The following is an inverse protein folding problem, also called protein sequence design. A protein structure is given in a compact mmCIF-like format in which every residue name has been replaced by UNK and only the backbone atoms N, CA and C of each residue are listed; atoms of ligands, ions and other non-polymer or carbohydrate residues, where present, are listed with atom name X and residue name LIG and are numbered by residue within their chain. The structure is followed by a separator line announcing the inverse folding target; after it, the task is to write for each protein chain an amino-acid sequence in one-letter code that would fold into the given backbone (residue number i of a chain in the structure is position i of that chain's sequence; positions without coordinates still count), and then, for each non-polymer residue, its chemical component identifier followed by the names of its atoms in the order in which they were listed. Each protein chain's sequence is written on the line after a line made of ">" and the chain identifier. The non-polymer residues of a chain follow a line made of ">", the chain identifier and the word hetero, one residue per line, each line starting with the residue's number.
data_IF_565260154879
#
_entry.id   IF_565260154879
#
_cell.length_a   1.000
_cell.length_b   1.000
_cell.length_c   1.000
_cell.angle_alpha   90.00
_cell.angle_beta   90.00
_cell.angle_gamma   90.00
#
_symmetry.space_group_name_H-M   'P 1'
#
loop_
_entity.id
_entity.type
_entity.pdbx_description
1 polymer ?
#
# COMPACT_ATOMS: atom_id res chain seq x y z
N UNK A 1 25.08 11.30 -4.37
CA UNK A 1 25.08 10.67 -5.96
C UNK A 1 26.02 9.47 -5.62
N UNK A 2 27.25 9.57 -5.67
CA UNK A 2 28.14 7.81 -5.60
C UNK A 2 27.66 6.67 -5.55
N UNK A 3 26.67 6.86 -4.40
CA UNK A 3 26.08 5.31 -3.69
C UNK A 3 24.99 4.62 -4.92
N UNK A 4 24.20 6.01 -5.66
CA UNK A 4 22.95 5.62 -6.50
C UNK A 4 23.94 4.55 -7.49
N UNK A 5 24.81 5.10 -8.25
CA UNK A 5 25.75 4.91 -9.73
C UNK A 5 25.82 3.62 -8.95
N UNK A 6 26.71 3.35 -8.12
CA UNK A 6 27.27 1.89 -8.06
C UNK A 6 25.61 1.02 -7.57
N UNK A 7 25.32 1.40 -7.15
CA UNK A 7 23.81 0.77 -7.05
C UNK A 7 23.41 0.05 -8.57
N UNK A 8 23.27 0.54 -9.52
CA UNK A 8 22.71 0.35 -10.28
C UNK A 8 23.77 -0.71 -11.49
N UNK A 9 25.11 0.09 -11.25
CA UNK A 9 26.34 -1.02 -11.78
C UNK A 9 26.44 -2.05 -11.62
N UNK A 10 26.15 -2.21 -10.59
CA UNK A 10 26.49 -3.80 -9.44
C UNK A 10 25.08 -4.47 -9.92
N UNK A 11 24.05 -3.70 -9.73
CA UNK A 11 22.53 -4.55 -10.21
C UNK A 11 23.15 -4.94 -12.14
N UNK A 12 23.73 -4.40 -12.81
CA UNK A 12 24.24 -4.59 -14.32
C UNK A 12 25.24 -5.53 -14.36
N UNK A 13 26.10 -5.65 -13.06
CA UNK A 13 27.98 -6.12 -13.51
C UNK A 13 27.89 -7.80 -13.40
N UNK A 14 27.03 -8.04 -12.63
CA UNK A 14 27.89 -9.94 -12.10
C UNK A 14 26.66 -10.31 -11.73
N UNK A 15 26.20 -11.60 -11.85
CA UNK A 15 25.25 -12.24 -11.22
C UNK A 15 23.77 -11.57 -9.86
N UNK A 16 23.54 -10.48 -10.47
CA UNK A 16 22.68 -9.29 -9.29
C UNK A 16 22.53 -9.61 -7.99
N UNK A 17 23.04 -10.64 -7.61
CA UNK A 17 22.53 -11.14 -5.69
C UNK A 17 23.73 -11.09 -4.70
N UNK A 18 24.67 -11.22 -4.96
CA UNK A 18 25.98 -10.85 -3.93
C UNK A 18 25.76 -9.28 -2.81
N UNK A 19 25.35 -8.58 -3.84
CA UNK A 19 25.89 -7.31 -3.41
C UNK A 19 24.55 -6.27 -2.68
N UNK A 20 23.41 -6.87 -2.28
CA UNK A 20 22.79 -7.08 -0.95
C UNK A 20 23.35 -7.36 -0.03
N UNK A 21 23.83 -8.60 -0.06
CA UNK A 21 25.02 -8.90 1.19
C UNK A 21 26.17 -7.78 1.80
N UNK A 22 26.97 -7.89 0.67
CA UNK A 22 28.29 -7.48 0.43
C UNK A 22 27.96 -5.32 0.99
N UNK A 23 26.64 -4.98 0.63
CA UNK A 23 26.51 -3.91 1.06
C UNK A 23 26.22 -3.58 2.36
N UNK A 24 25.50 -4.37 3.20
CA UNK A 24 24.83 -4.55 4.38
C UNK A 24 25.87 -4.88 5.80
N UNK A 25 26.62 -5.71 5.11
CA UNK A 25 27.73 -6.38 6.14
C UNK A 25 26.64 -8.12 6.73
N UNK A 26 25.67 -8.57 5.82
CA UNK A 26 24.95 -9.51 7.01
C UNK A 26 25.29 -10.28 5.97
N UNK A 27 25.61 -11.73 6.33
CA UNK A 27 26.13 -12.87 5.76
C UNK A 27 24.80 -13.51 5.21
N UNK A 28 24.79 -13.96 4.28
CA UNK A 28 23.66 -14.54 3.71
C UNK A 28 24.36 -16.40 3.42
N UNK A 29 22.58 -16.91 3.97
CA UNK A 29 22.61 -18.65 3.93
C UNK A 29 21.89 -19.16 3.75
N UNK A 30 20.76 -18.43 2.66
CA UNK A 30 19.85 -18.66 1.93
C UNK A 30 20.15 -17.94 0.53
N UNK A 31 19.33 -18.85 -0.44
CA UNK A 31 19.18 -18.73 -1.87
C UNK A 31 18.10 -18.59 -2.14
N UNK A 32 17.13 -17.67 -2.39
CA UNK A 32 15.90 -17.60 -2.52
C UNK A 32 15.79 -17.45 -3.99
N UNK A 33 15.09 -18.89 -4.89
CA UNK A 33 14.83 -19.12 -6.45
C UNK A 33 13.79 -17.93 -6.57
N UNK A 34 13.94 -17.03 -7.66
CA UNK A 34 12.75 -16.52 -7.91
C UNK A 34 12.61 -16.28 -9.42
N UNK A 35 11.53 -17.30 -10.04
CA UNK A 35 11.61 -17.60 -11.64
C UNK A 35 12.93 -18.20 -12.05
N UNK A 36 13.42 -17.59 -13.27
CA UNK A 36 15.34 -18.12 -13.29
C UNK A 36 16.21 -17.22 -12.73
N UNK A 37 15.78 -16.60 -11.71
CA UNK A 37 17.15 -15.78 -10.87
C UNK A 37 17.30 -15.84 -9.55
N UNK A 38 18.67 -15.85 -8.88
CA UNK A 38 18.53 -16.73 -7.38
C UNK A 38 18.74 -15.39 -7.00
N UNK A 39 17.92 -14.84 -5.72
CA UNK A 39 18.60 -14.06 -4.78
C UNK A 39 18.79 -14.51 -3.30
N UNK A 40 19.94 -14.22 -2.93
CA UNK A 40 20.77 -14.55 -1.25
C UNK A 40 20.09 -13.68 -0.16
N UNK A 41 19.61 -14.00 0.53
CA UNK A 41 19.15 -13.21 2.00
C UNK A 41 19.80 -14.14 3.59
N UNK A 42 19.58 -13.57 4.33
CA UNK A 42 20.06 -14.47 5.77
C UNK A 42 18.34 -14.73 6.32
N UNK A 43 18.54 -15.97 6.66
CA UNK A 43 17.64 -16.65 7.38
C UNK A 43 16.68 -16.09 8.14
N UNK A 44 17.55 -15.94 9.77
CA UNK A 44 17.47 -15.53 10.60
C UNK A 44 16.94 -13.78 10.39
N UNK A 45 17.40 -13.21 9.71
CA UNK A 45 17.17 -12.02 9.71
C UNK A 45 15.46 -11.90 9.51
N UNK A 46 15.30 -12.21 8.33
CA UNK A 46 13.84 -12.45 7.35
C UNK A 46 12.58 -13.42 8.56
N UNK A 47 13.88 -14.64 9.18
CA UNK A 47 12.70 -15.05 10.28
C UNK A 47 12.23 -14.41 11.40
N UNK A 48 13.14 -12.66 11.74
CA UNK A 48 12.48 -11.84 12.38
C UNK A 48 11.77 -11.30 12.06
N UNK A 49 11.51 -10.89 10.93
CA UNK A 49 10.48 -9.99 10.38
C UNK A 49 9.30 -11.22 9.73
N UNK A 50 9.04 -12.11 9.77
CA UNK A 50 7.98 -12.86 9.58
C UNK A 50 8.49 -14.41 10.21
N UNK A 51 7.02 -14.78 10.49
CA UNK A 51 7.05 -16.09 10.54
C UNK A 51 6.59 -17.03 9.52
N UNK A 52 6.60 -16.65 8.57
CA UNK A 52 6.20 -17.62 7.58
C UNK A 52 7.57 -17.73 6.82
N UNK A 53 8.60 -16.68 6.84
CA UNK A 53 9.66 -16.94 6.73
C UNK A 53 10.79 -17.61 7.55
N UNK A 54 10.37 -18.04 8.93
CA UNK A 54 10.83 -18.82 9.68
C UNK A 54 10.37 -20.37 9.27
N UNK A 55 9.31 -20.20 9.00
CA UNK A 55 8.66 -21.87 8.73
C UNK A 55 8.94 -22.28 7.27
N UNK A 56 9.21 -21.19 6.27
CA UNK A 56 10.31 -21.56 4.91
C UNK A 56 11.48 -21.89 5.00
N UNK A 57 12.36 -21.35 6.13
CA UNK A 57 13.37 -22.01 6.50
C UNK A 57 13.61 -23.04 7.47
N UNK A 58 12.56 -23.82 7.48
CA UNK A 58 12.60 -25.30 8.52
C UNK A 58 13.68 -26.10 8.32
N UNK A 59 13.50 -26.23 6.81
CA UNK A 59 13.79 -27.31 6.21
C UNK A 59 15.37 -26.90 6.04
N UNK A 60 16.51 -27.57 6.33
CA UNK A 60 17.55 -27.29 6.23
C UNK A 60 18.62 -27.00 4.64
N UNK A 61 17.44 -26.66 4.02
CA UNK A 61 18.30 -26.36 2.74
C UNK A 61 18.56 -25.53 2.56
N UNK A 62 19.97 -25.00 1.61
CA UNK A 62 20.25 -23.65 1.31
C UNK A 62 19.80 -23.05 0.08
N UNK A 63 18.89 -23.72 -0.19
CA UNK A 63 17.80 -23.06 -1.59
C UNK A 63 16.16 -23.02 -1.40
N UNK A 64 15.57 -21.86 -2.14
CA UNK A 64 14.21 -22.24 -1.30
C UNK A 64 13.65 -21.62 -2.96
N UNK A 65 12.74 -22.47 -3.09
CA UNK A 65 11.42 -21.53 -4.62
C UNK A 65 10.29 -20.53 -4.01
N UNK A 66 10.60 -19.70 -4.44
CA UNK A 66 9.29 -18.65 -4.63
C UNK A 66 8.61 -18.28 -5.43
N UNK A 67 7.59 -18.96 -5.67
CA UNK A 67 6.46 -18.70 -6.97
C UNK A 67 5.34 -17.39 -6.76
N UNK A 68 5.36 -16.88 -7.49
CA UNK A 68 4.25 -16.00 -8.01
C UNK A 68 5.09 -14.52 -7.65
N UNK A 69 6.25 -14.19 -7.69
CA UNK A 69 6.87 -12.70 -7.68
C UNK A 69 8.14 -12.87 -8.49
N UNK A 70 7.95 -11.25 -8.24
CA UNK A 70 9.39 -11.02 -9.73
C UNK A 70 10.49 -11.12 -8.78
N UNK A 71 12.02 -10.91 -9.22
CA UNK A 71 13.02 -11.09 -8.46
C UNK A 71 13.10 -9.21 -7.94
N UNK A 72 12.14 -8.41 -8.53
CA UNK A 72 12.50 -6.91 -8.65
C UNK A 72 11.80 -6.29 -7.20
N UNK A 73 10.44 -7.02 -7.53
CA UNK A 73 10.07 -7.15 -5.99
C UNK A 73 10.46 -7.49 -4.37
N UNK A 74 10.98 -8.93 -5.14
CA UNK A 74 11.83 -9.47 -3.49
C UNK A 74 12.87 -8.48 -3.43
N UNK A 75 13.46 -7.77 -4.36
CA UNK A 75 14.45 -7.25 -3.78
C UNK A 75 14.20 -5.55 -3.49
N UNK A 76 12.92 -5.23 -3.52
CA UNK A 76 12.25 -4.18 -3.17
C UNK A 76 12.47 -4.11 -1.58
N UNK A 77 11.24 -5.54 -1.33
CA UNK A 77 11.39 -5.74 0.15
C UNK A 77 12.41 -6.13 0.92
N UNK A 78 13.81 -6.65 0.60
CA UNK A 78 15.06 -6.73 1.06
C UNK A 78 15.51 -5.49 1.32
N UNK A 79 15.52 -4.36 0.42
CA UNK A 79 16.29 -3.08 0.51
C UNK A 79 15.44 -2.45 1.58
N UNK A 80 14.00 -2.72 1.69
CA UNK A 80 13.57 -2.00 3.30
C UNK A 80 13.49 -2.54 3.90
N UNK A 81 13.41 -3.84 4.19
CA UNK A 81 14.27 -4.83 5.51
C UNK A 81 15.51 -4.11 6.19
N UNK A 82 16.82 -4.30 4.99
CA UNK A 82 17.89 -4.02 5.47
C UNK A 82 17.99 -2.92 5.09
N UNK A 83 17.21 -1.74 5.18
CA UNK A 83 17.57 -0.28 5.02
C UNK A 83 19.21 0.33 4.31
N UNK A 84 19.06 -0.74 3.29
CA UNK A 84 20.77 -0.89 2.61
C UNK A 84 20.84 0.47 2.12
N UNK A 85 19.80 1.02 1.78
CA UNK A 85 20.01 2.91 1.05
C UNK A 85 20.24 4.06 1.73
N UNK A 86 20.03 3.72 3.10
CA UNK A 86 19.39 4.66 3.80
C UNK A 86 18.37 5.50 3.36
N UNK A 87 17.67 5.58 2.15
CA UNK A 87 16.24 5.83 1.36
C UNK A 87 15.68 4.36 1.81
N UNK A 88 15.03 4.21 2.63
CA UNK A 88 14.50 2.88 3.23
C UNK A 88 12.57 4.03 3.45
N UNK A 89 12.78 5.06 2.52
CA UNK A 89 11.01 5.57 2.75
C UNK A 89 10.11 4.89 1.63
N UNK A 90 9.32 4.68 2.09
CA UNK A 90 8.07 4.61 1.55
C UNK A 90 7.56 5.47 0.50
N UNK A 91 7.29 5.34 -0.41
CA UNK A 91 7.13 6.07 -1.86
C UNK A 91 6.02 5.75 -2.11
N UNK A 92 4.93 6.84 -3.42
CA UNK A 92 4.32 6.10 -4.26
C UNK A 92 4.78 5.11 -5.53
N UNK A 93 5.62 4.79 -5.84
CA UNK A 93 6.30 3.92 -6.93
C UNK A 93 6.68 2.67 -6.13
N UNK A 94 6.90 2.74 -5.08
CA UNK A 94 7.03 1.84 -4.54
C UNK A 94 5.97 1.26 -3.28
N UNK A 95 5.46 1.85 -3.37
CA UNK A 95 3.98 1.11 -2.20
C UNK A 95 3.30 -0.27 -2.09
N UNK A 96 2.79 0.15 -3.76
CA UNK A 96 1.76 -1.18 -4.08
C UNK A 96 2.74 -2.63 -4.07
N UNK A 97 4.07 -2.46 -4.50
CA UNK A 97 4.73 -3.80 -4.29
C UNK A 97 4.86 -3.86 -2.86
N UNK A 98 5.29 -3.04 -1.97
CA UNK A 98 5.64 -2.92 -0.43
C UNK A 98 4.32 -3.73 0.04
N UNK A 99 3.50 -3.83 -0.01
CA UNK A 99 2.11 -4.14 0.06
C UNK A 99 1.71 -5.13 0.01
N UNK A 100 1.84 -5.72 -1.56
CA UNK A 100 1.65 -7.64 -1.87
C UNK A 100 2.74 -7.89 -1.27
N UNK A 101 3.67 -7.51 -1.20
CA UNK A 101 4.78 -8.20 -0.81
C UNK A 101 4.71 -8.55 1.03
N UNK A 102 4.56 -7.58 1.73
CA UNK A 102 4.25 -8.03 3.19
C UNK A 102 2.94 -8.69 3.04
N UNK A 103 1.86 -8.56 2.47
CA UNK A 103 0.63 -9.45 2.52
C UNK A 103 1.29 -10.98 2.74
N UNK A 104 2.02 -11.05 0.91
CA UNK A 104 2.48 -12.64 0.56
C UNK A 104 3.49 -13.28 1.94
N UNK A 105 4.38 -12.33 2.57
CA UNK A 105 5.16 -12.98 3.38
C UNK A 105 4.85 -12.21 4.76
N UNK A 106 3.49 -11.89 5.25
CA UNK A 106 2.57 -11.52 6.65
C UNK A 106 3.63 -11.05 7.17
N UNK A 107 4.57 -9.84 6.84
CA UNK A 107 5.21 -8.83 7.69
C UNK A 107 4.65 -7.79 8.06
N UNK A 108 4.01 -8.00 9.38
CA UNK A 108 3.21 -6.99 9.63
C UNK A 108 3.87 -5.70 10.08
N UNK A 109 4.85 -5.24 9.89
CA UNK A 109 5.87 -4.37 10.66
C UNK A 109 6.05 -3.11 9.28
N UNK A 110 5.97 -3.92 7.81
CA UNK A 110 5.61 -3.58 6.53
C UNK A 110 4.51 -3.44 6.36
N UNK A 111 3.41 -3.91 6.77
CA UNK A 111 2.12 -3.41 6.57
C UNK A 111 2.10 -2.23 7.17
N UNK A 112 2.14 -2.28 9.06
CA UNK A 112 1.80 -0.99 9.44
C UNK A 112 2.96 0.49 9.16
N UNK A 113 3.90 0.16 8.48
CA UNK A 113 4.63 1.30 7.85
C UNK A 113 3.79 1.95 7.00
N UNK A 114 3.00 1.14 5.65
CA UNK A 114 2.88 1.29 4.97
C UNK A 114 1.46 2.04 5.08
N UNK A 115 0.47 1.54 5.78
CA UNK A 115 -0.43 2.15 6.56
C UNK A 115 -0.45 3.68 6.83
N UNK A 116 0.56 3.82 8.22
CA UNK A 116 1.07 5.26 8.59
C UNK A 116 1.37 5.73 7.26
N UNK A 117 2.06 5.25 6.36
CA UNK A 117 2.31 6.53 4.95
C UNK A 117 1.15 6.75 3.73
N UNK A 118 0.41 5.43 4.06
CA UNK A 118 -0.92 5.96 3.03
C UNK A 118 -2.04 7.54 4.05
N UNK A 119 -1.96 7.01 5.16
CA UNK A 119 -2.62 7.55 5.99
C UNK A 119 -1.66 9.45 6.04
N UNK A 120 -0.85 9.62 6.22
CA UNK A 120 0.24 10.65 6.60
C UNK A 120 0.75 10.92 5.26
N UNK A 121 1.15 10.83 3.79
CA UNK A 121 1.65 11.10 2.87
C UNK A 121 0.74 12.21 2.13
N UNK A 122 1.68 13.39 1.65
CA UNK A 122 0.77 14.18 0.69
C UNK A 122 0.58 14.04 -0.40
N UNK A 123 1.99 13.00 -1.23
CA UNK A 123 2.44 12.70 -2.37
C UNK A 123 1.04 11.70 -2.82
N UNK A 124 0.68 10.59 -2.38
CA UNK A 124 -0.34 10.29 -2.81
C UNK A 124 -2.02 10.36 -3.06
N UNK A 125 -2.23 10.75 -3.70
CA UNK A 125 -3.70 11.14 -4.35
C UNK A 125 -4.90 10.48 -3.42
N UNK A 126 -5.58 10.93 -3.09
CA UNK A 126 -6.88 10.66 -2.00
C UNK A 126 -7.94 9.15 -2.51
N UNK A 127 -7.76 9.13 -4.18
CA UNK A 127 -8.47 8.15 -4.58
C UNK A 127 -7.35 6.75 -4.66
N UNK A 128 -5.95 7.33 -4.83
CA UNK A 128 -5.48 5.67 -4.80
C UNK A 128 -5.25 5.53 -3.39
N UNK A 129 -4.87 6.38 -2.15
CA UNK A 129 -5.34 6.03 -0.98
C UNK A 129 -6.04 5.07 -0.73
N UNK A 130 -7.05 5.38 -0.98
CA UNK A 130 -8.60 4.61 -0.47
C UNK A 130 -8.93 3.26 -1.32
N UNK A 131 -8.45 3.60 -2.40
CA UNK A 131 -8.44 1.76 -3.35
C UNK A 131 -7.70 0.66 -2.15
N UNK A 132 -5.48 1.58 -2.13
CA UNK A 132 -5.06 0.11 -1.68
C UNK A 132 -5.67 0.45 -0.20
N UNK A 133 -6.34 1.16 0.52
CA UNK A 133 -6.96 1.09 1.97
C UNK A 133 -8.12 -0.28 1.75
N UNK A 134 -8.52 -0.24 0.79
CA UNK A 134 -9.47 -1.15 1.20
C UNK A 134 -9.01 -2.62 0.24
N UNK A 135 -8.14 -2.30 -0.24
CA UNK A 135 -7.59 -3.70 -1.01
C UNK A 135 -6.95 -4.11 0.04
N UNK A 136 -6.37 -3.42 1.08
CA UNK A 136 -5.43 -4.02 1.78
C UNK A 136 -6.23 -3.94 3.25
N UNK A 137 -7.45 -3.94 3.77
CA UNK A 137 -8.49 -4.26 4.88
C UNK A 137 -8.22 -2.81 5.76
N UNK A 138 -7.14 -1.85 5.36
CA UNK A 138 -6.93 -0.61 6.30
C UNK A 138 -8.13 0.71 6.50
N UNK A 139 -8.31 0.67 7.48
CA UNK A 139 -9.70 1.68 7.96
C UNK A 139 -9.45 3.37 7.72
N UNK A 140 -8.13 3.39 6.91
CA UNK A 140 -8.24 5.11 6.65
C UNK A 140 -8.86 5.84 6.62
N UNK A 141 -10.33 5.36 5.69
CA UNK A 141 -11.56 6.37 5.45
C UNK A 141 -12.33 6.78 6.99
N UNK A 142 -12.45 6.18 8.09
CA UNK A 142 -12.41 6.24 9.50
C UNK A 142 -11.58 7.70 10.40
N UNK A 143 -10.67 7.48 9.28
CA UNK A 143 -9.52 8.35 9.88
C UNK A 143 -9.74 10.05 9.05
N UNK A 144 -9.75 9.79 8.18
CA UNK A 144 -9.82 11.08 7.25
C UNK A 144 -10.89 12.02 6.92
N UNK A 145 -11.55 11.93 8.58
CA UNK A 145 -12.55 12.56 9.47
C UNK A 145 -12.41 14.73 8.94
N UNK A 146 -11.26 14.80 8.73
CA UNK A 146 -10.60 15.89 8.90
C UNK A 146 -10.48 16.71 7.34
N UNK A 147 -10.19 16.25 6.49
CA UNK A 147 -9.54 16.46 5.28
C UNK A 147 -10.31 16.91 3.62
N UNK A 148 -11.79 16.18 4.12
CA UNK A 148 -12.60 16.01 2.42
C UNK A 148 -13.99 17.03 3.03
N UNK A 149 -13.95 17.89 1.77
CA UNK A 149 -15.10 18.51 1.30
C UNK A 149 -16.06 17.67 0.49
N UNK A 150 -17.04 18.41 0.07
CA UNK A 150 -18.16 17.67 -0.87
C UNK A 150 -17.76 17.55 -2.25
N UNK A 151 -17.46 18.84 -2.32
CA UNK A 151 -16.81 18.43 -3.79
C UNK A 151 -15.52 17.82 -4.31
N UNK A 152 -15.09 18.09 -2.82
CA UNK A 152 -13.83 16.49 -3.16
C UNK A 152 -14.11 15.05 -3.58
N UNK A 153 -15.25 14.92 -2.70
CA UNK A 153 -16.21 13.53 -2.74
C UNK A 153 -16.54 12.94 -4.48
N UNK A 154 -17.31 14.13 -4.80
CA UNK A 154 -18.01 14.15 -6.71
C UNK A 154 -16.75 13.85 -7.02
N UNK A 155 -15.60 14.91 -6.96
CA UNK A 155 -13.88 14.68 -7.88
C UNK A 155 -14.02 13.16 -7.94
N UNK A 156 -13.65 12.71 -6.94
CA UNK A 156 -12.87 11.34 -5.92
C UNK A 156 -13.97 10.24 -7.15
N UNK A 157 -15.36 10.62 -7.19
CA UNK A 157 -16.26 9.84 -7.81
C UNK A 157 -16.27 9.66 -9.32
N UNK A 158 -15.90 10.88 -10.24
CA UNK A 158 -15.07 11.36 -11.43
C UNK A 158 -14.14 10.63 -11.84
N UNK A 159 -13.21 10.28 -10.28
CA UNK A 159 -11.86 10.09 -10.44
C UNK A 159 -11.61 8.55 -10.53
N UNK A 160 -12.56 8.45 -10.07
CA UNK A 160 -12.79 6.39 -9.56
C UNK A 160 -13.76 5.73 -10.87
N UNK A 161 -14.41 6.50 -12.13
CA UNK A 161 -15.03 6.15 -13.02
C UNK A 161 -14.62 4.80 -13.53
N UNK A 162 -13.85 4.11 -13.61
CA UNK A 162 -12.98 3.13 -13.69
C UNK A 162 -12.93 1.87 -12.85
N UNK A 163 -13.19 2.43 -11.63
CA UNK A 163 -12.20 1.48 -9.90
C UNK A 163 -13.24 2.16 -9.19
N UNK A 164 -14.01 0.60 -8.94
CA UNK A 164 -15.09 0.55 -7.74
C UNK A 164 -14.90 0.91 -6.67
N UNK A 165 -14.68 1.57 -5.73
CA UNK A 165 -14.43 1.86 -4.04
C UNK A 165 -16.19 1.36 -3.87
N UNK A 166 -15.99 0.70 -2.79
CA UNK A 166 -16.99 0.12 -2.03
C UNK A 166 -18.10 0.86 -1.45
N UNK A 167 -19.28 0.65 -1.77
CA UNK A 167 -20.31 1.67 -1.12
C UNK A 167 -20.52 1.62 0.52
N UNK A 168 -19.59 0.81 0.96
CA UNK A 168 -19.72 1.09 2.32
C UNK A 168 -18.32 2.14 2.73
N UNK A 169 -17.56 2.26 2.20
CA UNK A 169 -16.59 3.12 2.11
C UNK A 169 -16.75 4.58 1.89
N UNK A 170 -17.35 4.77 0.76
CA UNK A 170 -18.37 5.64 0.07
C UNK A 170 -18.74 6.64 1.37
N UNK A 171 -20.12 5.78 1.95
CA UNK A 171 -21.23 5.96 2.83
C UNK A 171 -20.38 6.47 3.87
N UNK A 172 -19.30 5.91 4.69
CA UNK A 172 -18.36 6.05 4.99
C UNK A 172 -18.11 7.49 5.13
N UNK A 173 -17.61 8.14 4.16
CA UNK A 173 -16.79 9.58 3.55
C UNK A 173 -17.60 9.84 3.69
N UNK A 174 -19.09 10.21 3.06
CA UNK A 174 -20.31 10.77 3.07
C UNK A 174 -20.93 11.44 5.04
N UNK A 175 -20.63 10.47 5.49
CA UNK A 175 -21.33 10.52 6.78
C UNK A 175 -20.11 11.57 7.19
N UNK A 176 -19.39 11.25 7.69
CA UNK A 176 -18.18 12.03 8.25
C UNK A 176 -17.84 13.47 7.47
N UNK A 177 -17.96 13.85 6.38
CA UNK A 177 -18.79 15.27 5.78
C UNK A 177 -19.89 15.38 6.24
N UNK A 178 -20.96 14.72 6.56
CA UNK A 178 -22.47 15.46 7.07
C UNK A 178 -21.96 15.72 8.99
N UNK A 179 -21.69 14.45 9.44
CA UNK A 179 -21.51 15.03 10.63
C UNK A 179 -20.49 16.12 11.04
N UNK A 180 -19.68 16.75 10.77
CA UNK A 180 -18.87 17.69 10.64
C UNK A 180 -19.60 19.05 10.17
N UNK A 181 -20.91 19.27 9.40
CA UNK A 181 -21.61 20.26 9.15
C UNK A 181 -22.67 20.43 10.66
N UNK A 182 -22.80 19.16 10.99
CA UNK A 182 -23.90 19.51 12.50
C UNK A 182 -22.97 19.69 13.24
N UNK A 183 -21.66 20.21 13.62
CA UNK A 183 -21.16 20.90 14.39
C UNK A 183 -20.65 22.18 14.06
N UNK A 184 -21.21 23.12 13.00
CA UNK A 184 -21.22 23.83 12.34
C UNK A 184 -22.34 24.67 12.09
N UNK A 185 -23.21 24.13 13.18
CA UNK A 185 -24.43 25.36 13.23
C UNK A 185 -24.50 26.69 13.72
N UNK A 186 -24.25 27.10 12.44
CA UNK A 186 -24.55 28.94 12.35
C UNK A 186 -25.71 28.55 11.57
N UNK A 187 -26.85 29.17 12.76
CA UNK A 187 -28.48 29.75 12.22
C UNK A 187 -28.40 30.58 10.76
N UNK A 188 -28.77 30.11 9.85
CA UNK A 188 -29.78 30.86 8.98
C UNK A 188 -30.42 29.54 8.20
N UNK A 189 -31.53 29.45 8.14
CA UNK A 189 -32.61 28.26 7.53
C UNK A 189 -32.97 28.75 5.85
N UNK A 190 -31.70 29.40 5.36
CA UNK A 190 -32.07 30.29 4.08
C UNK A 190 -31.00 29.15 2.94
N UNK A 191 -30.13 28.83 3.22
CA UNK A 191 -29.36 28.09 2.47
C UNK A 191 -30.01 26.81 0.94
N UNK A 192 -29.73 27.48 -0.15
CA UNK A 192 -30.25 26.74 -1.03
C UNK A 192 -29.42 25.84 -1.57
N UNK A 193 -28.34 25.50 -1.33
CA UNK A 193 -27.17 24.45 -1.61
C UNK A 193 -28.39 22.77 -0.65
N UNK A 194 -28.99 22.96 0.22
CA UNK A 194 -30.27 21.70 0.69
C UNK A 194 -30.98 21.40 -0.21
N UNK A 195 -31.17 21.96 -1.35
CA UNK A 195 -32.09 21.06 -2.13
C UNK A 195 -30.83 20.72 -3.07
N UNK A 196 -30.22 20.96 -3.45
CA UNK A 196 -29.28 20.29 -4.34
C UNK A 196 -28.33 18.84 -3.31
N UNK A 197 -28.94 18.63 -1.74
CA UNK A 197 -28.91 17.53 -1.03
C UNK A 197 -29.90 16.55 -1.49
N UNK A 198 -31.09 16.39 -1.61
CA UNK A 198 -31.79 15.95 -2.17
C UNK A 198 -31.96 15.12 -3.71
N UNK A 199 -31.67 16.20 -4.07
CA UNK A 199 -31.20 15.79 -5.56
C UNK A 199 -29.89 14.77 -5.84
N UNK A 200 -29.07 14.71 -4.61
CA UNK A 200 -28.29 14.14 -4.84
C UNK A 200 -27.69 12.72 -3.80
N UNK A 201 -28.71 12.56 -2.95
CA UNK A 201 -29.40 11.70 -2.03
C UNK A 201 -30.35 10.68 -3.25
N UNK A 202 -31.15 10.84 -3.78
CA UNK A 202 -31.71 10.47 -4.91
C UNK A 202 -30.78 9.81 -6.01
N UNK A 203 -29.33 10.08 -6.02
CA UNK A 203 -28.34 9.68 -6.94
C UNK A 203 -27.87 8.13 -6.81
N UNK A 204 -27.69 8.14 -4.81
CA UNK A 204 -27.32 6.82 -4.09
C UNK A 204 -28.69 5.99 -3.99
N UNK A 205 -30.02 6.27 -4.19
CA UNK A 205 -31.39 5.46 -3.89
C UNK A 205 -31.83 4.84 -5.22
N UNK A 206 -31.01 5.24 -6.81
CA UNK A 206 -31.63 4.56 -8.18
C UNK A 206 -30.94 3.62 -8.28
N UNK A 207 -29.37 3.28 -7.45
CA UNK A 207 -28.64 1.83 -8.02
C UNK A 207 -29.42 0.75 -7.68
N UNK A 208 -29.86 0.60 -8.80
CA UNK A 208 -30.35 -0.96 -8.63
C UNK A 208 -29.41 -1.80 -9.30
N UNK A 209 -29.14 -2.92 -8.72
CA UNK A 209 -28.16 -4.00 -9.34
C UNK A 209 -28.72 -4.47 -10.48
N UNK A 210 -28.56 -4.29 -11.56
CA UNK A 210 -29.05 -5.41 -12.78
C UNK A 210 -28.84 -6.58 -12.69
N UNK A 211 -29.51 -7.74 -11.90
CA UNK A 211 -28.95 -8.92 -11.95
C UNK A 211 -29.37 -9.53 -13.20
N UNK A 212 -28.23 -9.79 -13.81
CA UNK A 212 -27.84 -10.71 -14.77
C UNK A 212 -28.79 -11.76 -14.39
N UNK A 213 -29.95 -12.64 -14.95
CA UNK A 213 -30.36 -14.12 -15.25
C UNK A 213 -30.66 -14.67 -16.81
#
# INVERSE_FOLDING_TARGET
>A
MVYALTFEACLRSTKGIDCLAALSGIQSDITLLVNDEQVRANKKLLSVFSKDFEKLFQDDSDKVKLDNITSSDLLQLLSFIYQITGKSDIKEDNIEVLLEMAVKFNISNVLNRCEYFLKTSADINLSKKLLLSQAYGFKIAQELKECLTFDQLIALKKDLSDKELDASTYKTLFNNICDKRADEETTDETDPLAATWIKSDNMLTTYSPTTTS
#
